data_IF_663890687574
#
_entry.id   IF_663890687574
#
_cell.length_a   1.000
_cell.length_b   1.000
_cell.length_c   1.000
_cell.angle_alpha   90.00
_cell.angle_beta   90.00
_cell.angle_gamma   90.00
#
_symmetry.space_group_name_H-M   'P 1'
#
loop_
_entity.id
_entity.type
_entity.pdbx_description
1 polymer ?
#
# COMPACT_ATOMS: atom_id res chain seq x y z
N UNK A 1 -28.49 22.47 20.16
CA UNK A 1 -27.68 22.64 19.01
C UNK A 1 -26.71 23.32 19.22
N UNK A 2 -25.13 23.06 19.91
CA UNK A 2 -23.94 24.43 19.68
C UNK A 2 -22.99 23.63 18.87
N UNK A 3 -23.23 24.95 17.90
CA UNK A 3 -21.99 24.77 16.31
C UNK A 3 -21.08 25.43 17.33
N UNK A 4 -20.00 24.37 17.62
CA UNK A 4 -18.83 24.56 18.32
C UNK A 4 -17.83 24.84 17.40
N UNK A 5 -17.63 26.72 17.41
CA UNK A 5 -16.29 26.46 16.69
C UNK A 5 -14.86 26.10 17.10
N UNK A 6 -14.60 25.24 16.54
CA UNK A 6 -13.45 24.50 16.82
C UNK A 6 -12.07 25.48 16.90
N UNK A 7 -11.66 25.21 17.75
CA UNK A 7 -10.13 25.97 18.15
C UNK A 7 -8.96 25.41 17.04
N UNK A 8 -8.41 26.66 16.39
CA UNK A 8 -7.07 26.00 15.80
C UNK A 8 -6.24 24.61 16.25
N UNK A 9 -5.85 24.67 17.33
CA UNK A 9 -5.11 23.81 18.18
C UNK A 9 -6.12 22.71 18.02
N UNK A 10 -7.10 22.20 18.33
CA UNK A 10 -8.48 21.07 18.10
C UNK A 10 -8.21 21.14 17.12
N UNK A 11 -8.48 21.52 15.81
CA UNK A 11 -7.94 21.79 14.40
C UNK A 11 -7.21 20.72 14.07
N UNK A 12 -5.83 21.63 14.35
CA UNK A 12 -4.47 20.22 13.88
C UNK A 12 -4.46 19.66 14.43
N UNK A 13 -4.82 19.14 15.88
CA UNK A 13 -4.61 17.58 16.44
C UNK A 13 -5.78 16.73 15.92
N UNK A 14 -6.66 17.15 14.86
CA UNK A 14 -7.68 16.53 14.52
C UNK A 14 -6.84 16.00 13.25
N UNK A 15 -6.57 17.13 12.32
CA UNK A 15 -5.51 16.85 11.36
C UNK A 15 -4.23 15.93 11.46
N UNK A 16 -3.48 16.22 12.62
CA UNK A 16 -2.46 15.56 12.77
C UNK A 16 -2.84 13.98 13.36
N UNK A 17 -4.05 14.00 13.68
CA UNK A 17 -4.42 12.37 13.85
C UNK A 17 -5.11 11.69 13.02
N UNK A 18 -5.06 12.16 12.09
CA UNK A 18 -5.83 11.80 10.47
C UNK A 18 -4.77 11.48 9.85
N UNK A 19 -3.66 12.27 9.51
CA UNK A 19 -2.87 11.85 8.40
C UNK A 19 -1.46 10.90 8.74
N UNK A 20 -1.71 10.34 9.66
CA UNK A 20 -1.03 9.48 10.60
C UNK A 20 -1.30 7.89 9.57
N UNK A 21 -0.21 7.37 9.07
CA UNK A 21 -0.50 6.27 8.18
C UNK A 21 -0.18 5.27 9.00
N UNK A 22 0.31 4.97 10.35
CA UNK A 22 0.88 4.10 11.33
C UNK A 22 -0.24 3.89 11.95
N UNK A 23 -1.75 5.00 12.31
CA UNK A 23 -3.00 4.87 12.53
C UNK A 23 -4.46 4.34 12.19
N UNK A 24 -3.80 3.97 10.76
CA UNK A 24 -5.09 3.82 9.81
C UNK A 24 -4.80 2.02 9.60
N UNK A 25 -6.21 1.30 9.55
CA UNK A 25 -6.02 -0.25 8.88
C UNK A 25 -5.58 -0.87 8.28
N UNK A 26 -5.38 0.16 7.48
CA UNK A 26 -4.99 -0.40 5.48
C UNK A 26 -4.19 0.68 5.38
N UNK A 27 -3.00 1.00 4.48
CA UNK A 27 -2.53 2.04 3.55
C UNK A 27 -2.73 1.34 2.51
N UNK A 28 -3.28 1.57 1.26
CA UNK A 28 -3.39 1.32 -0.04
C UNK A 28 -2.65 1.80 -0.89
N UNK A 29 -1.56 1.70 -1.60
CA UNK A 29 -0.90 1.98 -3.02
C UNK A 29 -1.14 1.33 -4.00
N UNK A 30 -1.90 2.16 -5.27
CA UNK A 30 -1.72 1.95 -6.79
C UNK A 30 -0.52 1.66 -7.09
N UNK A 31 -0.35 1.05 -7.44
CA UNK A 31 1.16 0.45 -8.70
C UNK A 31 0.73 0.59 -10.20
N UNK A 32 1.18 1.28 -10.58
CA UNK A 32 1.49 1.07 -12.22
C UNK A 32 2.63 0.78 -12.42
N UNK A 33 2.65 -0.77 -13.34
CA UNK A 33 4.10 -1.36 -13.52
C UNK A 33 3.97 -1.26 -14.85
N UNK A 34 5.37 -1.51 -15.27
CA UNK A 34 5.44 -1.37 -16.72
C UNK A 34 6.04 -3.43 -17.24
N UNK A 35 4.56 -3.75 -18.02
CA UNK A 35 5.04 -5.04 -17.14
C UNK A 35 5.87 -5.60 -18.91
N UNK A 36 5.56 -4.99 -19.59
CA UNK A 36 6.89 -5.10 -20.79
C UNK A 36 7.28 -3.75 -21.53
N UNK A 37 8.07 -3.51 -21.14
CA UNK A 37 8.77 -1.86 -21.57
C UNK A 37 9.03 -1.90 -23.66
N UNK A 38 8.78 -2.84 -23.91
CA UNK A 38 8.76 -2.49 -25.45
C UNK A 38 7.52 -2.59 -25.53
N UNK A 39 6.39 -3.04 -24.91
CA UNK A 39 5.03 -2.43 -25.88
C UNK A 39 4.60 -0.62 -25.43
N UNK A 40 4.43 -0.27 -26.39
CA UNK A 40 3.87 1.42 -25.86
C UNK A 40 2.89 1.64 -25.79
N UNK A 41 2.25 0.30 -26.22
CA UNK A 41 0.63 0.37 -26.20
C UNK A 41 0.09 -0.67 -24.97
N UNK A 42 0.45 -1.88 -24.72
CA UNK A 42 -0.55 -2.28 -23.80
C UNK A 42 0.51 -3.05 -22.67
N UNK A 43 1.91 -2.60 -22.63
CA UNK A 43 2.81 -3.05 -21.49
C UNK A 43 2.44 -2.48 -19.95
N UNK A 44 1.62 -2.29 -19.67
CA UNK A 44 1.16 -1.20 -18.62
C UNK A 44 0.22 -1.73 -17.86
N UNK A 45 0.02 -2.44 -16.43
CA UNK A 45 -0.55 -2.78 -15.36
C UNK A 45 -0.63 -2.24 -14.56
N UNK A 46 -2.00 -2.02 -13.96
CA UNK A 46 -2.14 -1.60 -12.27
C UNK A 46 -2.88 -2.64 -11.72
N UNK A 47 -1.80 -2.74 -10.12
CA UNK A 47 -2.58 -3.32 -9.05
C UNK A 47 -1.97 -2.58 -7.97
N UNK A 48 -2.48 -3.49 -6.89
CA UNK A 48 -2.40 -2.56 -5.80
C UNK A 48 -1.40 -3.04 -4.62
N UNK A 49 -0.67 -2.57 -4.28
CA UNK A 49 0.03 -3.06 -2.96
C UNK A 49 -0.23 -2.77 -1.73
N UNK A 50 -0.94 -3.39 -0.55
CA UNK A 50 -1.54 -3.35 0.72
C UNK A 50 -0.90 -2.76 1.88
N UNK A 51 -0.57 -2.03 2.34
CA UNK A 51 -0.11 -2.69 3.82
C UNK A 51 -1.06 -2.56 4.77
N UNK A 52 -1.41 -3.86 5.06
CA UNK A 52 -2.54 -3.77 6.13
C UNK A 52 -1.69 -4.24 7.40
N UNK A 53 -2.36 -3.10 8.42
CA UNK A 53 -1.16 -2.90 9.58
C UNK A 53 -2.29 -3.40 10.83
N UNK A 54 -3.65 -3.96 10.29
CA UNK A 54 -4.07 -4.73 11.35
C UNK A 54 -4.18 -6.23 11.31
N UNK A 55 -3.73 -6.94 10.10
CA UNK A 55 -3.42 -8.44 9.93
C UNK A 55 -2.11 -8.38 9.87
N UNK A 56 -0.87 -7.48 10.40
CA UNK A 56 0.02 -6.98 10.27
C UNK A 56 1.20 -8.35 9.03
N UNK A 57 0.93 -7.41 7.71
CA UNK A 57 1.02 -7.77 6.65
C UNK A 57 1.37 -7.13 5.45
N UNK A 58 1.80 -7.21 4.07
CA UNK A 58 1.92 -6.69 2.53
C UNK A 58 0.80 -7.58 2.23
N UNK A 59 -0.05 -6.95 1.02
CA UNK A 59 -0.94 -7.44 0.72
C UNK A 59 -0.62 -7.35 -0.41
N UNK A 60 -0.52 -8.05 -1.62
CA UNK A 60 -0.64 -7.81 -3.30
C UNK A 60 -1.89 -8.37 -3.70
N UNK A 61 -2.89 -7.33 -4.11
CA UNK A 61 -3.96 -7.69 -4.73
C UNK A 61 -4.08 -7.04 -6.58
N UNK A 62 -3.18 -8.54 -7.28
CA UNK A 62 -3.21 -8.31 -8.60
C UNK A 62 -4.62 -9.05 -9.92
N UNK A 63 -5.22 -8.46 -10.27
CA UNK A 63 -6.03 -9.16 -11.13
C UNK A 63 -5.92 -9.92 -12.15
N UNK A 64 -4.61 -9.96 -12.43
CA UNK A 64 -3.85 -10.88 -13.35
C UNK A 64 -3.00 -12.05 -13.47
N UNK A 65 -2.22 -11.50 -12.45
CA UNK A 65 -0.49 -12.31 -11.82
C UNK A 65 -1.22 -12.90 -10.38
N UNK A 66 0.18 -13.66 -9.79
CA UNK A 66 0.58 -13.81 -8.16
C UNK A 66 1.69 -13.87 -8.48
N UNK A 67 1.82 -14.01 -6.83
CA UNK A 67 3.34 -13.91 -6.68
C UNK A 67 4.63 -15.05 -7.04
N UNK A 68 3.90 -16.00 -7.00
CA UNK A 68 5.04 -16.95 -7.68
C UNK A 68 4.98 -16.44 -9.78
N UNK A 69 4.70 -15.51 -10.05
CA UNK A 69 5.06 -14.73 -11.18
C UNK A 69 6.87 -14.03 -10.99
N UNK A 70 7.73 -14.19 -11.39
CA UNK A 70 8.69 -13.58 -10.66
C UNK A 70 9.13 -12.12 -11.03
N UNK A 71 8.62 -11.24 -11.82
CA UNK A 71 8.75 -9.73 -12.00
C UNK A 71 7.76 -9.12 -10.81
N UNK A 72 6.50 -9.68 -11.07
CA UNK A 72 5.52 -9.16 -9.94
C UNK A 72 6.14 -9.25 -8.23
N UNK A 73 6.66 -10.41 -8.24
CA UNK A 73 7.47 -10.83 -6.52
C UNK A 73 8.52 -9.51 -6.41
N UNK A 74 9.48 -9.53 -7.37
CA UNK A 74 10.57 -8.78 -7.13
C UNK A 74 10.15 -7.48 -7.18
N UNK A 75 9.18 -6.60 -7.84
CA UNK A 75 7.92 -5.74 -8.05
C UNK A 75 7.84 -4.97 -6.65
N UNK A 76 6.93 -6.28 -6.16
CA UNK A 76 6.04 -6.51 -4.63
C UNK A 76 7.24 -6.23 -3.51
N UNK A 77 8.63 -7.09 -3.91
CA UNK A 77 9.48 -7.21 -2.86
C UNK A 77 10.21 -5.94 -2.68
N UNK A 78 10.72 -5.30 -3.70
CA UNK A 78 11.24 -3.90 -3.88
C UNK A 78 10.51 -2.79 -2.95
N UNK A 79 8.82 -2.59 -3.16
CA UNK A 79 7.95 -1.83 -2.85
C UNK A 79 8.32 -2.08 -1.42
N UNK A 80 7.83 -2.85 -0.88
CA UNK A 80 8.04 -3.66 0.16
C UNK A 80 8.98 -2.97 1.35
N UNK A 81 10.38 -3.29 0.78
CA UNK A 81 11.76 -2.96 1.16
C UNK A 81 12.18 -1.17 1.30
N UNK A 82 11.27 -0.82 0.68
CA UNK A 82 11.38 0.59 0.31
C UNK A 82 10.46 1.52 1.38
N UNK A 83 9.23 0.45 1.81
CA UNK A 83 7.89 0.86 2.53
C UNK A 83 8.67 0.82 3.71
N UNK A 84 9.46 -0.65 4.18
CA UNK A 84 9.63 -0.59 5.56
C UNK A 84 11.02 0.46 6.12
N UNK A 85 11.79 0.52 5.02
CA UNK A 85 12.83 1.91 5.20
C UNK A 85 12.61 2.96 5.66
N UNK A 86 11.59 3.57 4.74
CA UNK A 86 10.84 5.04 4.83
C UNK A 86 9.81 4.85 6.03
N UNK A 87 8.91 3.49 6.59
CA UNK A 87 8.18 3.81 7.89
C UNK A 87 9.30 3.67 9.23
N UNK A 88 10.40 3.40 8.69
CA UNK A 88 11.41 2.96 10.23
C UNK A 88 11.90 4.51 10.38
N UNK A 89 11.84 5.36 9.49
CA UNK A 89 12.15 6.93 9.72
C UNK A 89 11.27 7.79 9.84
N UNK A 90 10.10 7.33 9.44
CA UNK A 90 8.84 8.17 9.90
C UNK A 90 7.71 8.02 11.04
N UNK A 91 7.97 6.52 11.28
CA UNK A 91 6.91 5.42 12.18
C UNK A 91 8.19 4.95 12.91
N UNK A 92 9.06 5.17 13.86
CA UNK A 92 10.02 4.39 14.51
C UNK A 92 9.53 3.19 15.56
N UNK A 93 8.03 4.02 16.39
CA UNK A 93 7.87 3.19 17.07
C UNK A 93 6.41 1.75 16.58
N UNK A 94 6.34 2.24 15.51
CA UNK A 94 5.33 1.15 14.90
C UNK A 94 6.32 0.64 14.13
N UNK A 95 6.60 -0.92 14.17
CA UNK A 95 7.56 -1.39 13.87
C UNK A 95 6.78 -2.76 12.63
N UNK A 96 7.22 -2.27 10.93
CA UNK A 96 7.05 -3.27 10.10
C UNK A 96 8.00 -3.98 9.12
N UNK A 97 8.42 -4.57 10.08
CA UNK A 97 10.07 -5.02 9.38
C UNK A 97 9.47 -6.65 9.33
N UNK A 98 8.91 -6.82 9.88
CA UNK A 98 8.62 -8.57 10.45
C UNK A 98 7.36 -8.82 9.30
N UNK A 99 6.24 -7.79 8.54
CA UNK A 99 4.58 -7.98 8.29
C UNK A 99 5.85 -8.95 6.59
N UNK A 100 5.07 -9.88 6.62
CA UNK A 100 4.98 -10.96 5.28
C UNK A 100 4.29 -10.08 4.01
N UNK A 101 5.40 -10.67 2.72
CA UNK A 101 4.04 -10.26 1.66
C UNK A 101 3.44 -11.51 0.99
N UNK A 102 1.96 -11.12 1.10
CA UNK A 102 1.35 -12.52 0.54
C UNK A 102 0.41 -11.97 -0.66
N UNK A 103 -0.24 -13.18 -1.16
CA UNK A 103 -1.22 -12.62 -2.36
C UNK A 103 -2.51 -12.88 -1.85
N UNK A 104 -3.52 -11.92 -2.53
CA UNK A 104 -4.60 -12.16 -1.76
C UNK A 104 -5.66 -12.28 -3.18
N UNK A 105 -6.22 -13.53 -3.31
CA UNK A 105 -7.00 -13.48 -3.99
C UNK A 105 -8.15 -12.85 -4.65
N UNK A 106 -8.36 -12.27 -5.73
CA UNK A 106 -9.13 -10.85 -6.18
C UNK A 106 -9.73 -10.93 -7.06
N UNK A 107 -11.01 -10.71 -7.77
CA UNK A 107 -11.45 -11.18 -9.46
C UNK A 107 -10.42 -10.75 -10.05
N UNK A 108 -10.37 -12.12 -11.43
CA UNK A 108 -9.47 -11.86 -12.27
C UNK A 108 -9.78 -11.13 -13.22
N UNK A 109 -8.95 -10.33 -14.03
CA UNK A 109 -9.65 -9.57 -14.99
C UNK A 109 -9.69 -10.40 -16.47
N UNK A 110 -11.00 -10.28 -16.88
CA UNK A 110 -11.40 -10.64 -18.28
C UNK A 110 -10.24 -10.43 -19.59
N UNK A 111 -10.25 -11.64 -20.21
CA UNK A 111 -9.22 -12.04 -21.26
C UNK A 111 -7.30 -11.56 -21.14
N UNK A 112 -7.08 -11.96 -20.20
CA UNK A 112 -5.65 -11.61 -19.87
C UNK A 112 -5.30 -13.25 -18.98
#
# INVERSE_FOLDING_TARGET
MQQGIYNAAEIHSKFEKINHLDRQDMVMLPVLEFTDPNDQEGGRHYWVFNINLRDHRFEMLDSWRKLDNPDLMHCASTIAGAVRCLWKQHYPKHNISHFQVIDIDVPKQPGK
#
